data_IF_353952694540
#
_entry.id   IF_353952694540
#
_cell.length_a   1.000
_cell.length_b   1.000
_cell.length_c   1.000
_cell.angle_alpha   90.00
_cell.angle_beta   90.00
_cell.angle_gamma   90.00
#
_symmetry.space_group_name_H-M   'P 1'
#
loop_
_entity.id
_entity.type
_entity.pdbx_description
1 polymer ?
#
# COMPACT_ATOMS: atom_id res chain seq x y z
N UNK A 1 18.09 0.24 7.47
CA UNK A 1 16.63 0.42 6.16
C UNK A 1 15.91 1.51 6.23
N UNK A 2 15.21 2.20 5.55
CA UNK A 2 14.10 3.40 5.30
C UNK A 2 12.53 2.65 5.53
N UNK A 3 11.81 3.28 6.87
CA UNK A 3 11.02 2.69 6.91
C UNK A 3 10.08 4.22 6.46
N UNK A 4 9.26 3.46 5.33
CA UNK A 4 8.22 4.68 4.94
C UNK A 4 6.78 3.73 5.20
N UNK A 5 6.12 5.45 5.54
CA UNK A 5 5.02 5.26 6.59
C UNK A 5 4.04 5.75 5.82
N UNK A 6 2.15 5.28 5.58
CA UNK A 6 1.24 5.93 5.50
C UNK A 6 0.85 6.99 6.12
N UNK A 7 0.31 8.12 5.21
CA UNK A 7 -0.41 8.98 5.73
C UNK A 7 -1.25 9.57 4.93
N UNK A 8 -2.83 9.04 5.20
CA UNK A 8 -4.11 9.67 4.91
C UNK A 8 -4.31 11.24 4.95
N UNK A 9 -4.29 11.72 6.17
CA UNK A 9 -4.56 13.28 6.60
C UNK A 9 -2.77 13.92 6.68
N UNK A 10 -2.91 15.28 6.54
CA UNK A 10 -1.72 16.18 7.22
C UNK A 10 -1.70 15.70 8.69
N UNK A 11 -2.65 15.27 9.94
CA UNK A 11 -2.80 15.27 11.20
C UNK A 11 -2.02 13.56 10.86
N UNK A 12 -2.18 12.58 10.25
CA UNK A 12 -1.67 11.62 10.40
C UNK A 12 -0.50 11.53 10.45
N UNK A 13 0.10 12.41 8.88
CA UNK A 13 1.59 12.75 8.13
C UNK A 13 2.52 13.45 9.47
N UNK A 14 1.87 14.30 10.10
CA UNK A 14 2.86 15.29 11.39
C UNK A 14 3.01 13.90 12.69
N UNK A 15 2.06 12.94 12.67
CA UNK A 15 1.71 11.90 13.78
C UNK A 15 3.10 10.99 13.31
N UNK A 16 2.94 10.22 12.03
CA UNK A 16 4.33 9.37 11.34
C UNK A 16 5.45 10.30 11.61
N UNK A 17 5.88 11.71 11.24
CA UNK A 17 6.88 12.16 11.18
C UNK A 17 7.92 12.11 12.49
N UNK A 18 6.48 12.55 13.47
CA UNK A 18 6.79 13.01 15.01
C UNK A 18 7.03 11.54 15.33
N UNK A 19 6.93 10.46 15.07
CA UNK A 19 6.95 9.66 15.37
C UNK A 19 8.11 8.84 14.80
N UNK A 20 9.19 8.70 14.39
CA UNK A 20 10.51 8.58 13.67
C UNK A 20 10.65 8.13 11.96
N UNK A 21 9.62 8.39 11.70
CA UNK A 21 9.01 7.46 9.70
C UNK A 21 10.10 8.42 9.31
N UNK A 22 11.19 7.56 8.39
CA UNK A 22 12.19 8.09 7.82
C UNK A 22 11.58 8.94 6.51
N UNK A 23 10.52 8.05 5.88
CA UNK A 23 9.54 8.29 4.78
C UNK A 23 8.34 8.42 4.86
N UNK A 24 7.44 9.22 4.49
CA UNK A 24 6.07 9.21 4.52
C UNK A 24 5.31 8.85 3.38
N UNK A 25 4.57 8.32 2.79
CA UNK A 25 3.71 8.40 1.59
C UNK A 25 2.54 8.82 1.90
N UNK A 26 1.61 9.44 0.80
CA UNK A 26 0.24 9.98 0.88
C UNK A 26 0.12 10.20 -0.73
N UNK A 27 -1.05 10.63 -0.95
CA UNK A 27 -1.44 11.19 -2.26
C UNK A 27 -2.42 12.25 -2.09
N UNK A 28 -2.64 12.61 -3.34
CA UNK A 28 -3.97 13.65 -3.57
C UNK A 28 -5.44 13.56 -2.94
N UNK A 29 -5.93 14.38 -2.95
CA UNK A 29 -7.72 13.93 -2.57
C UNK A 29 -8.74 14.09 -4.47
N UNK A 30 -7.96 13.17 -5.28
CA UNK A 30 -8.35 12.86 -6.61
C UNK A 30 -8.17 11.54 -6.62
N UNK A 31 -8.55 11.19 -7.57
CA UNK A 31 -8.79 9.72 -8.34
C UNK A 31 -6.98 9.30 -8.95
N UNK A 32 -6.24 10.69 -8.75
CA UNK A 32 -4.57 9.62 -9.19
C UNK A 32 -3.94 8.80 -8.24
N UNK A 33 -4.85 7.95 -7.24
CA UNK A 33 -3.81 7.49 -6.33
C UNK A 33 -4.90 6.27 -5.54
N UNK A 34 -4.17 5.08 -5.69
CA UNK A 34 -4.80 4.16 -4.99
C UNK A 34 -5.03 4.31 -3.67
N UNK A 35 -5.66 4.59 -3.40
CA UNK A 35 -6.68 5.31 -1.75
C UNK A 35 -7.49 6.63 -1.40
N UNK A 36 -8.11 6.84 -2.65
CA UNK A 36 -8.74 7.70 -2.92
C UNK A 36 -10.52 7.46 -2.26
N UNK A 37 -10.18 7.77 -0.75
CA UNK A 37 -11.66 7.47 0.46
C UNK A 37 -11.90 8.72 0.39
N UNK A 38 -13.20 9.14 0.49
CA UNK A 38 -13.59 10.42 1.07
C UNK A 38 -13.23 11.02 2.23
N UNK A 39 -12.91 11.97 2.51
CA UNK A 39 -12.03 12.89 4.18
C UNK A 39 -10.67 11.82 3.80
N UNK A 40 -10.00 11.90 3.22
CA UNK A 40 -8.68 11.42 3.52
C UNK A 40 -7.79 11.85 1.81
N UNK A 41 -6.64 11.57 2.11
CA UNK A 41 -5.76 12.38 1.30
C UNK A 41 -5.36 14.11 1.51
N UNK A 42 -4.98 14.67 0.34
CA UNK A 42 -4.37 15.99 0.41
C UNK A 42 -4.62 17.15 -0.12
N UNK A 43 -5.47 18.33 -0.25
CA UNK A 43 -4.99 19.44 -1.35
C UNK A 43 -3.66 19.31 -1.48
N UNK A 44 -3.28 20.30 -2.59
CA UNK A 44 -1.99 20.64 -3.37
C UNK A 44 -1.66 21.82 -2.09
N UNK A 45 -2.57 23.03 -1.50
CA UNK A 45 -2.24 23.42 -0.28
C UNK A 45 -1.46 22.52 0.99
N UNK A 46 -2.10 21.58 1.54
CA UNK A 46 -1.89 20.82 2.28
C UNK A 46 -0.83 19.94 2.41
N UNK A 47 -0.67 19.50 1.24
CA UNK A 47 0.48 18.43 0.48
C UNK A 47 1.96 19.60 0.88
N UNK A 48 1.58 20.68 -0.09
CA UNK A 48 3.23 21.62 0.28
C UNK A 48 3.40 22.04 1.62
N UNK A 49 2.41 21.99 2.59
CA UNK A 49 2.94 22.21 4.08
C UNK A 49 3.42 21.41 4.72
N UNK A 50 2.98 20.15 4.31
CA UNK A 50 3.32 18.41 5.17
C UNK A 50 5.01 18.33 4.39
N UNK A 51 5.25 18.50 3.14
CA UNK A 51 6.21 18.34 2.43
C UNK A 51 7.29 19.36 3.56
N UNK A 52 6.97 20.36 3.67
CA UNK A 52 7.90 21.63 4.63
C UNK A 52 7.51 20.94 6.41
N UNK A 53 6.97 20.57 6.52
CA UNK A 53 7.08 20.00 7.81
C UNK A 53 7.57 18.88 7.93
N UNK A 54 7.91 17.79 7.16
CA UNK A 54 8.00 16.54 6.93
C UNK A 54 10.00 16.90 6.84
N UNK A 55 10.57 17.68 6.00
CA UNK A 55 11.59 18.41 6.34
C UNK A 55 12.49 18.63 6.54
N UNK A 56 11.57 19.86 7.69
CA UNK A 56 12.70 20.52 8.82
C UNK A 56 12.54 19.57 10.21
N UNK A 57 12.18 17.71 9.70
CA UNK A 57 12.08 17.21 10.89
C UNK A 57 12.71 15.83 10.45
N UNK A 58 13.89 16.54 9.27
CA UNK A 58 14.79 15.13 8.38
C UNK A 58 13.85 14.08 7.60
N UNK A 59 12.37 13.90 7.98
CA UNK A 59 11.86 12.84 7.09
C UNK A 59 11.55 13.00 5.68
N UNK A 60 11.40 12.57 4.89
CA UNK A 60 11.05 12.60 3.10
C UNK A 60 9.27 12.48 3.04
N UNK A 61 8.88 13.31 2.07
CA UNK A 61 7.81 12.71 1.19
C UNK A 61 7.40 12.21 -0.12
N UNK A 62 6.86 10.94 0.03
CA UNK A 62 6.32 10.23 -1.49
C UNK A 62 5.16 10.71 -1.81
N UNK A 63 5.07 11.00 -2.95
CA UNK A 63 3.55 11.25 -3.31
C UNK A 63 2.82 9.61 -4.23
N UNK A 64 1.97 9.08 -4.22
CA UNK A 64 1.65 8.46 -4.86
C UNK A 64 0.71 9.08 -5.86
N UNK A 65 0.90 8.67 -7.16
CA UNK A 65 0.16 8.71 -8.15
C UNK A 65 0.33 7.60 -9.46
N UNK A 66 -0.14 6.86 -8.70
CA UNK A 66 -0.36 5.31 -8.97
C UNK A 66 -1.72 4.58 -9.23
N UNK A 67 -2.57 5.34 -9.77
CA UNK A 67 -3.20 4.90 -10.97
C UNK A 67 -3.71 4.87 -12.29
N UNK A 68 -4.18 4.72 -12.93
CA UNK A 68 -4.14 4.27 -14.38
C UNK A 68 -5.38 5.21 -15.27
N UNK A 69 -4.42 6.44 -15.98
CA UNK A 69 -5.28 7.55 -16.52
C UNK A 69 -6.42 6.92 -17.84
N UNK A 70 -7.53 7.16 -18.09
CA UNK A 70 -8.45 6.19 -19.13
C UNK A 70 -8.01 7.21 -20.30
N UNK A 71 -8.36 6.84 -21.60
CA UNK A 71 -7.74 7.32 -22.75
C UNK A 71 -8.50 8.70 -22.63
N UNK A 72 -7.91 9.62 -23.05
CA UNK A 72 -7.94 11.57 -23.26
C UNK A 72 -8.36 12.04 -21.99
N UNK A 73 -7.89 11.37 -20.57
CA UNK A 73 -8.21 11.53 -19.21
C UNK A 73 -7.03 12.15 -18.41
N UNK A 74 -5.78 12.24 -19.74
CA UNK A 74 -4.08 11.81 -18.88
C UNK A 74 -3.73 13.52 -18.03
N UNK A 75 -4.38 14.24 -18.40
CA UNK A 75 -4.17 15.63 -17.96
C UNK A 75 -4.29 15.98 -16.43
N UNK A 76 -5.35 15.24 -15.81
CA UNK A 76 -4.94 15.36 -14.27
C UNK A 76 -4.07 14.47 -13.57
N UNK A 77 -3.67 13.56 -14.01
CA UNK A 77 -2.08 13.01 -13.73
C UNK A 77 -1.18 13.52 -13.96
N UNK A 78 -0.87 14.29 -15.19
CA UNK A 78 0.33 15.07 -15.68
C UNK A 78 0.38 16.85 -14.57
N UNK A 79 -1.10 17.44 -14.79
CA UNK A 79 -0.97 18.25 -13.17
C UNK A 79 -0.15 17.56 -11.91
N UNK A 80 -0.75 16.65 -11.81
CA UNK A 80 -0.46 15.88 -10.61
C UNK A 80 0.89 15.65 -10.34
N UNK A 81 1.59 15.44 -11.35
CA UNK A 81 3.03 15.18 -11.08
C UNK A 81 3.93 16.71 -10.86
N UNK A 82 3.14 17.10 -11.56
CA UNK A 82 3.93 19.01 -11.68
C UNK A 82 3.56 19.54 -10.05
N UNK A 83 2.12 19.11 -9.56
CA UNK A 83 1.96 19.64 -8.50
C UNK A 83 3.19 19.03 -7.47
N UNK A 84 3.16 17.56 -7.73
CA UNK A 84 4.28 17.14 -6.82
C UNK A 84 5.68 17.45 -6.52
N UNK A 85 5.91 17.69 -7.53
CA UNK A 85 7.53 18.58 -8.20
C UNK A 85 7.51 19.62 -7.44
N UNK A 86 6.33 20.83 -7.71
CA UNK A 86 6.05 22.29 -7.22
C UNK A 86 5.75 21.85 -5.66
N UNK A 87 5.19 20.89 -4.72
CA UNK A 87 5.74 20.84 -3.58
C UNK A 87 6.94 20.40 -2.95
N UNK A 88 7.78 19.98 -3.86
CA UNK A 88 9.14 19.72 -3.29
C UNK A 88 9.10 18.22 -3.09
N UNK A 89 7.60 17.45 -3.52
CA UNK A 89 7.86 16.15 -3.15
C UNK A 89 9.74 15.36 -3.46
N UNK A 90 9.88 14.33 -2.67
CA UNK A 90 11.05 13.73 -2.79
C UNK A 90 10.97 12.61 -3.69
N UNK A 91 9.61 12.15 -4.14
CA UNK A 91 9.62 10.87 -5.39
C UNK A 91 8.21 10.86 -5.67
N UNK A 92 8.00 10.55 -6.63
CA UNK A 92 6.74 10.04 -7.35
C UNK A 92 6.59 8.67 -7.22
N UNK A 93 5.18 8.11 -6.66
CA UNK A 93 5.42 6.65 -6.92
C UNK A 93 3.94 6.46 -8.33
N UNK A 94 4.57 5.86 -9.26
CA UNK A 94 3.60 6.06 -10.39
C UNK A 94 3.89 4.41 -10.90
N UNK A 95 2.60 3.85 -11.63
CA UNK A 95 2.35 2.57 -12.25
C UNK A 95 2.27 2.82 -13.99
N UNK A 96 1.67 3.57 -13.95
CA UNK A 96 1.45 3.64 -15.76
C UNK A 96 2.54 4.11 -16.92
N UNK A 97 2.53 3.03 -17.67
CA UNK A 97 3.76 3.20 -18.55
C UNK A 97 3.69 4.82 -19.22
N UNK A 98 2.68 5.06 -19.97
CA UNK A 98 2.91 6.45 -20.44
C UNK A 98 2.69 7.34 -19.37
N UNK A 99 2.34 7.36 -18.36
CA UNK A 99 2.83 8.01 -17.31
C UNK A 99 4.33 8.26 -17.25
N UNK A 100 4.61 7.48 -16.67
CA UNK A 100 6.15 6.61 -16.85
C UNK A 100 7.07 7.39 -17.56
N UNK A 101 6.81 7.60 -18.58
CA UNK A 101 7.43 7.79 -19.60
C UNK A 101 7.24 9.78 -19.71
N UNK A 102 5.81 10.01 -19.60
CA UNK A 102 5.68 11.78 -19.32
C UNK A 102 6.53 12.29 -18.76
N UNK A 103 6.72 11.35 -17.09
CA UNK A 103 7.80 12.11 -15.50
C UNK A 103 8.75 12.08 -16.44
N UNK A 104 9.04 11.19 -17.15
CA UNK A 104 10.65 11.01 -17.21
C UNK A 104 11.22 11.56 -18.49
N UNK A 105 10.49 12.18 -19.27
CA UNK A 105 10.60 13.46 -20.46
C UNK A 105 10.64 15.03 -19.46
N UNK A 106 9.41 15.08 -19.10
CA UNK A 106 8.87 16.34 -18.69
C UNK A 106 9.58 16.85 -17.26
N UNK A 107 9.48 15.81 -16.64
CA UNK A 107 10.16 16.08 -15.04
C UNK A 107 11.77 15.26 -14.79
N UNK A 108 12.21 15.36 -15.17
CA UNK A 108 13.46 14.51 -15.38
C UNK A 108 14.38 13.86 -13.90
N UNK A 109 14.43 15.54 -13.20
CA UNK A 109 14.77 15.33 -11.93
C UNK A 109 13.81 14.89 -10.47
N UNK A 110 12.90 14.57 -11.27
CA UNK A 110 11.70 13.88 -10.23
C UNK A 110 12.00 12.50 -10.32
N UNK A 111 12.61 12.13 -8.60
CA UNK A 111 12.44 10.79 -8.44
C UNK A 111 11.39 9.83 -8.82
N UNK A 112 11.83 8.63 -9.41
CA UNK A 112 10.56 8.04 -9.83
C UNK A 112 10.40 6.57 -9.18
N UNK A 113 9.30 6.07 -8.44
CA UNK A 113 9.49 4.71 -7.50
C UNK A 113 8.33 4.01 -8.56
N UNK A 114 8.91 2.86 -8.80
CA UNK A 114 7.70 1.52 -9.29
C UNK A 114 6.60 1.46 -8.30
N UNK A 115 5.48 1.44 -8.50
CA UNK A 115 4.29 1.12 -7.70
C UNK A 115 4.46 -0.35 -7.71
N UNK A 116 3.56 -0.78 -6.33
CA UNK A 116 3.44 -2.42 -7.13
C UNK A 116 2.27 -2.62 -7.92
N UNK A 117 1.36 -1.84 -8.14
CA UNK A 117 0.52 -1.93 -9.33
C UNK A 117 0.88 -2.03 -10.56
N UNK A 118 2.12 -1.97 -11.17
CA UNK A 118 2.76 -2.41 -12.26
C UNK A 118 2.66 -4.00 -11.96
N UNK A 119 3.16 -4.48 -11.08
CA UNK A 119 3.31 -5.71 -10.84
C UNK A 119 4.55 -6.71 -11.32
N UNK A 120 5.78 -5.43 -11.65
CA UNK A 120 7.21 -5.94 -11.88
C UNK A 120 7.47 -7.29 -10.67
N UNK A 121 7.48 -8.47 -11.19
CA UNK A 121 7.87 -9.29 -10.32
C UNK A 121 9.09 -10.22 -10.89
N UNK A 122 9.68 -10.01 -11.57
CA UNK A 122 11.13 -10.26 -11.83
C UNK A 122 12.37 -9.49 -12.74
N UNK A 123 13.18 -9.76 -12.73
CA UNK A 123 14.41 -8.90 -13.07
C UNK A 123 14.18 -8.41 -14.72
N UNK A 124 13.67 -8.68 -15.20
CA UNK A 124 13.78 -8.11 -16.55
C UNK A 124 12.79 -7.09 -16.85
N UNK A 125 11.30 -7.47 -15.90
CA UNK A 125 10.45 -6.23 -16.08
C UNK A 125 11.28 -4.97 -15.33
N UNK A 126 11.93 -5.69 -14.19
CA UNK A 126 12.35 -4.37 -13.44
C UNK A 126 13.45 -2.72 -13.96
N UNK A 127 14.25 -3.95 -14.87
CA UNK A 127 15.30 -3.64 -15.52
C UNK A 127 14.53 -2.44 -16.84
N UNK A 128 13.98 -3.51 -17.26
CA UNK A 128 12.89 -2.49 -18.25
C UNK A 128 12.49 -1.01 -17.50
N UNK A 129 11.46 -1.33 -16.52
CA UNK A 129 11.15 0.27 -16.00
C UNK A 129 12.58 0.49 -15.34
N UNK A 130 13.44 0.64 -14.88
CA UNK A 130 14.84 1.06 -14.30
C UNK A 130 15.31 2.05 -15.65
N UNK A 131 15.68 0.99 -16.67
CA UNK A 131 16.11 1.91 -17.69
C UNK A 131 15.57 2.83 -18.62
N UNK A 132 14.14 2.28 -18.72
CA UNK A 132 12.92 3.14 -19.97
C UNK A 132 12.97 4.51 -19.27
N UNK A 133 12.55 4.39 -17.81
CA UNK A 133 12.12 5.59 -16.91
C UNK A 133 12.83 5.62 -16.29
N UNK A 134 13.99 5.68 -15.72
CA UNK A 134 15.01 5.73 -14.94
C UNK A 134 14.35 5.54 -13.25
N UNK A 135 13.34 4.81 -13.18
CA UNK A 135 13.07 4.19 -11.92
C UNK A 135 14.11 3.80 -11.08
N UNK A 136 14.04 4.33 -10.10
CA UNK A 136 15.18 4.44 -8.92
C UNK A 136 14.81 3.48 -7.43
N UNK A 137 13.30 2.46 -7.58
CA UNK A 137 12.65 2.40 -6.37
C UNK A 137 11.54 1.07 -7.26
N UNK A 138 11.61 -0.07 -6.78
CA UNK A 138 10.37 -1.02 -6.89
C UNK A 138 9.69 -1.13 -5.76
N UNK A 139 8.52 -1.32 -5.59
CA UNK A 139 7.76 -1.62 -4.37
C UNK A 139 7.19 -3.07 -5.04
N UNK A 140 7.74 -3.71 -4.39
CA UNK A 140 7.46 -5.31 -4.75
C UNK A 140 6.49 -6.03 -4.33
N UNK A 141 5.84 -6.90 -5.85
CA UNK A 141 4.53 -7.75 -5.43
C UNK A 141 4.62 -8.24 -3.96
N UNK A 142 3.53 -8.82 -3.49
CA UNK A 142 3.55 -9.09 -2.52
C UNK A 142 3.12 -10.77 -2.22
N UNK A 143 3.34 -11.19 -3.28
CA UNK A 143 3.25 -13.07 -3.90
C UNK A 143 4.37 -13.72 -3.52
N UNK A 144 5.58 -12.75 -4.05
CA UNK A 144 7.41 -12.96 -3.69
C UNK A 144 7.70 -13.36 -2.23
N UNK A 145 8.61 -14.60 -2.11
CA UNK A 145 8.82 -15.29 -0.69
C UNK A 145 10.43 -14.44 -0.82
N UNK A 146 10.68 -14.62 0.24
CA UNK A 146 12.50 -13.88 0.83
C UNK A 146 13.14 -14.33 -0.11
N UNK A 147 13.39 -15.66 -0.76
CA UNK A 147 14.24 -16.16 -1.11
C UNK A 147 13.89 -15.98 -2.81
N UNK A 148 13.09 -15.48 -3.13
CA UNK A 148 13.06 -15.06 -4.69
C UNK A 148 13.00 -13.57 -4.71
N UNK A 149 12.63 -13.00 -3.63
CA UNK A 149 13.22 -11.35 -3.37
C UNK A 149 14.97 -11.01 -3.59
N UNK A 150 15.15 -12.22 -2.52
CA UNK A 150 16.70 -12.03 -3.07
C UNK A 150 17.31 -12.66 -4.03
N UNK A 151 16.64 -13.53 -4.81
CA UNK A 151 16.84 -13.66 -6.32
C UNK A 151 16.80 -12.48 -7.01
N UNK A 152 16.14 -11.66 -7.19
CA UNK A 152 15.37 -10.29 -7.91
C UNK A 152 16.81 -9.19 -7.39
N UNK A 153 17.04 -9.35 -6.36
CA UNK A 153 18.29 -8.14 -5.64
C UNK A 153 19.67 -8.29 -6.62
N UNK A 154 19.91 -9.54 -7.12
CA UNK A 154 20.75 -10.11 -7.19
C UNK A 154 20.99 -9.73 -8.73
N UNK A 155 19.77 -9.20 -9.35
CA UNK A 155 19.89 -8.90 -10.75
C UNK A 155 19.60 -7.77 -11.60
N UNK A 156 18.84 -6.87 -10.00
CA UNK A 156 18.64 -5.20 -10.79
C UNK A 156 19.86 -4.27 -9.36
N UNK A 157 19.63 -3.22 -10.26
CA UNK A 157 20.50 -2.27 -9.75
C UNK A 157 19.74 -1.40 -8.63
N UNK A 158 18.13 -1.35 -8.99
CA UNK A 158 17.10 -0.43 -8.18
C UNK A 158 16.77 -0.81 -6.75
N UNK A 159 17.19 0.23 -6.15
CA UNK A 159 15.91 0.03 -4.88
C UNK A 159 15.08 -0.60 -4.47
N UNK A 160 14.95 -1.79 -3.51
CA UNK A 160 13.74 -2.43 -3.38
C UNK A 160 12.79 -2.03 -2.05
N UNK A 161 11.42 -2.05 -2.29
CA UNK A 161 10.53 -1.75 -1.50
C UNK A 161 9.68 -3.06 -0.76
N UNK A 162 9.04 -3.55 0.16
CA UNK A 162 8.39 -4.73 0.68
C UNK A 162 7.54 -4.07 1.83
N UNK A 163 6.01 -4.53 1.66
CA UNK A 163 5.37 -4.17 2.68
C UNK A 163 5.45 -5.38 3.74
N UNK A 164 5.60 -4.52 5.30
CA UNK A 164 5.62 -5.73 6.13
C UNK A 164 4.99 -5.63 7.42
N UNK A 165 3.30 -4.44 6.78
CA UNK A 165 2.79 -4.31 8.20
C UNK A 165 1.10 -4.13 7.49
N UNK A 166 -0.15 -4.11 7.67
CA UNK A 166 -1.12 -3.91 7.20
C UNK A 166 -1.73 -4.75 6.32
N UNK A 167 -2.93 -3.74 5.26
CA UNK A 167 -3.93 -4.63 4.69
C UNK A 167 -3.05 -5.53 3.52
N UNK A 168 -3.21 -6.81 3.48
CA UNK A 168 -2.95 -7.41 2.54
C UNK A 168 -3.70 -7.79 1.13
N UNK A 169 -3.18 -7.65 -0.04
CA UNK A 169 -4.08 -7.84 -1.33
C UNK A 169 -3.10 -9.06 -1.48
N UNK A 170 -3.88 -9.79 -2.00
CA UNK A 170 -3.79 -11.28 -2.52
C UNK A 170 -3.98 -11.31 -4.41
N UNK A 171 -4.62 -10.63 -5.07
CA UNK A 171 -4.98 -10.35 -6.36
C UNK A 171 -3.59 -9.99 -6.79
N UNK A 172 -3.22 -9.82 -8.60
CA UNK A 172 -2.49 -9.51 -9.00
C UNK A 172 -2.58 -7.85 -8.91
N UNK A 173 -1.66 -7.30 -8.30
CA UNK A 173 -1.23 -6.06 -7.57
C UNK A 173 -1.95 -5.12 -8.97
N UNK A 174 -2.71 -4.07 -9.50
CA UNK A 174 -2.92 -3.40 -10.78
C UNK A 174 -3.72 -3.93 -11.70
N UNK A 175 -4.04 -5.19 -11.27
CA UNK A 175 -5.13 -6.29 -12.54
C UNK A 175 -6.14 -6.71 -11.98
N UNK A 176 -6.93 -6.31 -10.71
CA UNK A 176 -8.27 -6.74 -10.00
C UNK A 176 -9.45 -6.17 -11.13
N UNK A 177 -10.35 -7.33 -11.24
CA UNK A 177 -11.77 -6.78 -11.87
C UNK A 177 -12.88 -7.09 -10.99
N UNK A 178 -12.80 -7.91 -10.06
CA UNK A 178 -13.36 -8.29 -9.26
C UNK A 178 -15.16 -6.98 -8.89
N UNK A 179 -13.46 -5.86 -8.14
CA UNK A 179 -14.28 -4.77 -7.89
C UNK A 179 -15.48 -4.31 -9.14
N UNK A 180 -14.82 -3.86 -10.21
CA UNK A 180 -15.34 -3.48 -11.29
C UNK A 180 -16.31 -3.87 -11.58
N UNK A 181 -16.76 -5.23 -11.27
CA UNK A 181 -17.64 -6.23 -11.89
C UNK A 181 -19.14 -6.29 -10.67
N UNK A 182 -18.21 -5.69 -9.50
CA UNK A 182 -19.46 -5.72 -8.34
C UNK A 182 -20.30 -4.43 -8.54
N UNK A 183 -19.46 -3.35 -8.48
CA UNK A 183 -19.20 -2.04 -8.07
C UNK A 183 -19.55 -0.96 -9.10
N UNK A 184 -18.96 -1.51 -10.72
CA UNK A 184 -18.89 -0.66 -11.41
C UNK A 184 -17.62 0.47 -11.76
N UNK A 185 -17.16 0.35 -10.28
CA UNK A 185 -15.70 1.18 -9.99
C UNK A 185 -14.54 0.31 -9.93
N UNK A 186 -13.44 0.54 -11.14
CA UNK A 186 -12.26 -0.41 -11.02
C UNK A 186 -11.27 0.34 -9.61
N UNK A 187 -10.97 -0.58 -8.90
CA UNK A 187 -10.05 -0.44 -8.04
C UNK A 187 -8.38 0.28 -8.40
N UNK A 188 -7.97 0.10 -9.72
CA UNK A 188 -6.84 0.05 -10.44
C UNK A 188 -6.78 1.53 -10.93
N UNK A 189 -8.21 2.79 -11.03
CA UNK A 189 -8.44 3.48 -12.06
C UNK A 189 -9.28 4.81 -11.13
N UNK A 190 -9.95 4.20 -10.10
CA UNK A 190 -10.77 5.20 -8.59
C UNK A 190 -10.50 4.95 -7.30
N UNK A 191 -8.98 3.90 -7.59
CA UNK A 191 -8.40 3.47 -6.34
C UNK A 191 -8.80 3.57 -5.17
N UNK A 192 -9.79 2.82 -4.98
CA UNK A 192 -10.68 1.62 -3.84
C UNK A 192 -11.21 0.64 -4.09
N UNK A 193 -11.08 0.03 -3.85
CA UNK A 193 -11.24 -1.97 -3.39
C UNK A 193 -12.70 -1.96 -3.06
N UNK A 194 -13.26 -1.19 -2.25
CA UNK A 194 -14.70 -1.72 -1.64
C UNK A 194 -15.41 -0.06 -1.81
N UNK A 195 -15.65 0.80 -2.59
CA UNK A 195 -16.12 1.94 -2.25
C UNK A 195 -17.35 2.25 -1.04
N UNK A 196 -17.22 3.31 -0.83
CA UNK A 196 -18.32 3.04 0.76
C UNK A 196 -19.26 3.18 0.66
N UNK A 197 -19.48 4.28 -0.62
CA UNK A 197 -21.46 4.29 -1.18
C UNK A 197 -21.71 2.77 -1.95
N UNK A 198 -20.58 1.51 -1.72
CA UNK A 198 -21.71 0.49 -2.42
C UNK A 198 -21.30 -0.50 -1.00
N UNK A 199 -21.07 -0.20 -0.38
CA UNK A 199 -20.52 -0.80 1.64
C UNK A 199 -22.46 -1.04 1.82
N UNK A 200 -22.78 -1.81 2.25
CA UNK A 200 -24.07 -2.51 3.00
C UNK A 200 -24.00 -3.13 3.99
N UNK A 201 -24.55 -3.03 5.01
CA UNK A 201 -24.26 -3.67 6.32
C UNK A 201 -26.05 -3.87 6.82
N UNK A 202 -26.28 -4.94 6.85
CA UNK A 202 -27.85 -5.39 7.10
C UNK A 202 -28.09 -6.39 8.27
N UNK A 203 -28.72 -6.34 9.18
CA UNK A 203 -29.49 -7.45 9.89
C UNK A 203 -30.20 -8.47 9.62
N UNK A 204 -30.21 -9.73 9.18
CA UNK A 204 -30.79 -10.78 9.17
C UNK A 204 -30.99 -11.96 9.63
N UNK A 205 -32.32 -11.95 10.49
CA UNK A 205 -32.21 -12.73 11.56
C UNK A 205 -31.26 -12.61 12.55
N UNK A 206 -29.89 -13.55 12.80
CA UNK A 206 -29.33 -13.39 13.83
C UNK A 206 -27.87 -13.39 13.30
N UNK A 207 -27.52 -12.79 11.90
CA UNK A 207 -26.54 -12.58 11.42
C UNK A 207 -26.50 -11.29 11.22
N UNK A 208 -25.38 -10.46 10.87
CA UNK A 208 -24.85 -9.23 9.96
C UNK A 208 -24.69 -10.03 8.64
N UNK A 209 -24.90 -8.87 7.56
CA UNK A 209 -24.85 -9.41 6.15
C UNK A 209 -23.97 -8.31 5.56
N UNK A 210 -22.99 -8.36 5.63
CA UNK A 210 -21.69 -7.35 4.91
C UNK A 210 -21.66 -7.45 3.22
N UNK A 211 -22.44 -6.56 2.61
CA UNK A 211 -22.27 -6.23 0.71
C UNK A 211 -21.65 -5.33 0.33
N UNK A 212 -21.40 -5.67 -0.82
CA UNK A 212 -20.71 -4.51 -1.77
C UNK A 212 -21.58 -4.97 -2.95
N UNK A 213 -21.20 -3.45 -3.90
CA UNK A 213 -22.24 -3.95 -4.80
C UNK A 213 -23.61 -4.60 -5.57
N UNK A 214 -24.20 -4.71 -3.95
CA UNK A 214 -25.51 -5.67 -3.84
C UNK A 214 -25.11 -7.47 -3.75
N UNK A 215 -24.20 -7.64 -3.46
CA UNK A 215 -23.49 -8.80 -3.66
C UNK A 215 -22.96 -9.12 -1.98
N UNK A 216 -23.79 -10.59 -1.48
CA UNK A 216 -23.22 -10.65 -0.21
C UNK A 216 -21.91 -11.06 -0.05
N UNK A 217 -20.75 -10.48 0.75
CA UNK A 217 -19.57 -10.81 0.86
C UNK A 217 -19.25 -11.51 2.01
N UNK A 218 -19.81 -11.23 3.30
CA UNK A 218 -19.54 -12.23 4.24
C UNK A 218 -20.87 -12.00 5.69
N UNK A 219 -21.22 -12.80 6.02
CA UNK A 219 -22.07 -13.39 7.07
C UNK A 219 -21.53 -13.80 8.15
N UNK A 220 -21.49 -13.13 9.15
CA UNK A 220 -21.36 -12.90 11.07
C UNK A 220 -22.43 -12.96 11.51
N UNK A 221 -22.14 -14.25 12.84
CA UNK A 221 -23.31 -14.20 13.97
C UNK A 221 -23.25 -12.89 14.41
N UNK A 222 -24.21 -12.42 14.86
CA UNK A 222 -24.83 -10.99 15.36
C UNK A 222 -23.86 -10.71 16.68
N UNK A 223 -23.17 -9.12 16.27
CA UNK A 223 -22.24 -9.08 17.79
C UNK A 223 -20.74 -9.53 17.30
N UNK A 224 -20.53 -10.59 16.17
CA UNK A 224 -19.14 -10.68 15.79
C UNK A 224 -18.71 -9.49 14.89
N UNK A 225 -17.24 -9.69 15.12
CA UNK A 225 -16.52 -8.43 14.13
C UNK A 225 -16.63 -8.67 12.44
N UNK A 226 -17.49 -7.57 12.52
CA UNK A 226 -17.35 -7.93 10.46
C UNK A 226 -16.53 -7.13 9.61
N UNK A 227 -15.34 -7.60 9.10
CA UNK A 227 -14.51 -6.87 8.39
C UNK A 227 -14.91 -6.12 7.36
N UNK A 228 -13.93 -5.00 6.78
CA UNK A 228 -14.56 -3.92 5.82
C UNK A 228 -14.86 -4.99 4.00
N UNK A 229 -16.14 -5.14 3.99
CA UNK A 229 -16.13 -6.33 2.44
C UNK A 229 -15.29 -5.83 1.68
N UNK A 230 -14.78 -6.74 1.06
CA UNK A 230 -13.53 -6.69 0.48
C UNK A 230 -13.58 -7.61 -0.74
N UNK A 231 -14.20 -7.94 -1.58
CA UNK A 231 -14.39 -9.03 -2.48
C UNK A 231 -13.41 -10.28 -2.25
N UNK A 232 -12.26 -9.94 -2.56
CA UNK A 232 -11.03 -11.11 -2.62
C UNK A 232 -10.69 -11.72 -0.90
N UNK A 233 -11.56 -10.93 0.51
CA UNK A 233 -11.20 -11.42 1.49
C UNK A 233 -12.93 -11.81 1.94
N UNK A 234 -13.82 -12.21 1.30
CA UNK A 234 -15.06 -12.60 1.34
C UNK A 234 -14.93 -14.15 1.98
N UNK A 235 -16.22 -14.58 2.54
CA UNK A 235 -16.49 -15.62 3.36
C UNK A 235 -17.62 -16.34 2.49
N UNK A 236 -17.34 -16.96 0.64
CA UNK A 236 -18.55 -17.84 0.41
C UNK A 236 -18.83 -19.07 0.72
N UNK A 237 -19.78 -19.52 -0.20
CA UNK A 237 -20.39 -20.92 0.01
C UNK A 237 -20.58 -21.43 -1.70
N UNK A 238 -19.85 -22.59 -1.11
CA UNK A 238 -19.95 -23.02 -3.17
C UNK A 238 -20.19 -24.80 -2.46
N UNK A 239 -21.76 -25.51 -2.58
CA UNK A 239 -22.10 -26.33 -2.31
C UNK A 239 -22.19 -26.81 -0.84
N UNK A 240 -21.18 -27.39 -0.45
CA UNK A 240 -21.43 -28.10 1.30
C UNK A 240 -20.43 -27.52 1.69
N UNK A 241 -19.17 -26.54 1.23
CA UNK A 241 -18.13 -25.55 1.85
C UNK A 241 -18.59 -24.12 2.02
N UNK A 242 -18.48 -23.60 2.91
CA UNK A 242 -18.33 -22.24 2.96
C UNK A 242 -16.96 -21.90 3.78
N UNK A 243 -15.99 -21.13 3.16
CA UNK A 243 -14.98 -20.77 3.81
C UNK A 243 -14.35 -19.25 2.80
N UNK A 244 -12.86 -18.55 3.22
CA UNK A 244 -12.56 -17.59 2.57
C UNK A 244 -11.58 -18.03 1.50
N UNK A 245 -12.19 -18.16 0.43
CA UNK A 245 -11.43 -18.64 -0.88
C UNK A 245 -10.39 -18.20 -1.46
N UNK A 246 -9.77 -16.54 -1.35
CA UNK A 246 -8.70 -16.79 -1.54
C UNK A 246 -8.27 -15.46 -0.17
N UNK A 247 -8.47 -15.17 0.43
CA UNK A 247 -7.54 -14.84 1.82
C UNK A 247 -8.49 -14.48 3.12
N UNK A 248 -8.20 -14.89 4.04
CA UNK A 248 -8.61 -14.31 5.17
C UNK A 248 -8.52 -12.98 5.41
N UNK A 249 -10.16 -12.42 6.31
CA UNK A 249 -9.93 -10.92 7.03
C UNK A 249 -8.90 -10.44 7.80
N UNK A 250 -7.34 -10.64 7.52
CA UNK A 250 -6.17 -10.88 7.92
C UNK A 250 -5.20 -9.61 7.82
N UNK A 251 -4.67 -9.41 9.07
CA UNK A 251 -3.38 -8.42 7.98
C UNK A 251 -2.28 -9.07 8.02
N UNK A 252 -1.28 -8.38 7.06
CA UNK A 252 0.16 -8.81 6.72
C UNK A 252 0.84 -8.43 8.61
N UNK A 253 1.40 -9.32 8.75
CA UNK A 253 2.59 -8.97 10.19
C UNK A 253 3.74 -9.58 9.52
N UNK A 254 4.98 -9.41 8.73
CA UNK A 254 6.15 -9.55 8.31
C UNK A 254 7.38 -9.05 9.40
N UNK A 255 6.97 -8.77 10.53
CA UNK A 255 7.64 -8.14 11.38
C UNK A 255 8.75 -8.92 11.72
N UNK A 256 8.51 -10.65 12.33
CA UNK A 256 9.50 -11.42 12.07
C UNK A 256 10.45 -11.70 11.02
N UNK A 257 10.20 -11.35 9.95
CA UNK A 257 10.90 -12.11 9.00
C UNK A 257 12.04 -10.26 8.51
N UNK A 258 11.54 -9.23 9.03
CA UNK A 258 12.42 -8.24 8.92
C UNK A 258 13.95 -8.26 8.90
N UNK A 259 14.59 -9.10 9.50
CA UNK A 259 16.10 -9.54 9.61
C UNK A 259 16.84 -10.32 8.13
N UNK A 260 15.65 -11.11 7.49
CA UNK A 260 16.07 -11.80 6.83
C UNK A 260 15.71 -10.79 5.57
N UNK A 261 14.66 -10.26 5.33
CA UNK A 261 14.29 -9.40 4.39
C UNK A 261 15.67 -8.37 4.22
N UNK A 262 15.92 -7.72 5.33
CA UNK A 262 17.31 -6.99 5.30
C UNK A 262 18.35 -7.88 4.74
N UNK A 263 18.69 -9.00 4.84
CA UNK A 263 19.58 -10.05 4.48
C UNK A 263 19.34 -10.17 2.94
N UNK A 264 18.43 -10.27 2.37
CA UNK A 264 17.77 -10.38 0.98
C UNK A 264 18.00 -8.98 -0.03
N UNK A 265 18.49 -8.62 0.54
CA UNK A 265 18.71 -6.67 -0.02
C UNK A 265 17.72 -5.81 0.04
N UNK A 266 16.65 -5.89 0.44
CA UNK A 266 15.48 -4.86 0.75
C UNK A 266 15.95 -3.43 1.18
N UNK A 267 15.91 -2.50 0.47
CA UNK A 267 16.73 -1.19 1.39
C UNK A 267 14.79 -0.38 2.35
N UNK A 268 13.83 -0.66 1.91
CA UNK A 268 12.88 0.03 2.80
C UNK A 268 11.50 -1.05 2.81
N UNK A 269 10.93 -0.65 4.29
CA UNK A 269 9.86 -1.31 4.83
C UNK A 269 8.77 -0.29 5.09
N UNK A 270 7.65 -0.78 3.93
CA UNK A 270 6.88 0.28 4.03
C UNK A 270 5.19 -0.63 4.87
N UNK A 271 4.66 0.26 5.12
CA UNK A 271 3.33 -0.07 6.49
C UNK A 271 2.25 0.38 5.44
N UNK A 272 1.45 -0.59 5.34
CA UNK A 272 -0.01 -0.05 4.77
C UNK A 272 -0.92 0.31 6.19
N UNK A 273 -1.63 1.33 5.58
CA UNK A 273 -2.74 1.84 6.10
C UNK A 273 -3.08 3.49 6.54
N UNK A 274 -3.24 4.10 4.74
CA UNK A 274 -3.53 5.25 4.95
C UNK A 274 -4.82 5.56 5.55
N UNK A 275 -5.75 4.55 5.65
CA UNK A 275 -7.16 5.00 6.12
C UNK A 275 -7.47 4.67 7.45
N UNK A 276 -6.28 5.03 8.29
CA UNK A 276 -5.94 4.62 9.89
C UNK A 276 -6.06 5.55 10.47
N UNK A 277 -6.17 5.58 11.78
CA UNK A 277 -5.96 6.65 12.30
C UNK A 277 -4.52 7.82 12.92
N UNK A 278 -4.80 8.83 13.00
CA UNK A 278 -2.96 9.17 13.67
C UNK A 278 -3.03 8.39 14.84
N UNK A 279 -3.59 7.88 15.61
CA UNK A 279 -3.03 7.00 16.81
C UNK A 279 -2.33 6.08 16.52
N UNK A 280 -3.09 5.18 15.83
CA UNK A 280 -2.77 4.16 14.80
C UNK A 280 -1.46 3.96 14.32
N UNK A 281 -1.18 4.89 13.37
CA UNK A 281 -0.25 5.39 12.54
C UNK A 281 0.95 5.61 13.50
N UNK A 282 0.98 6.76 14.49
CA UNK A 282 2.38 6.72 15.57
C UNK A 282 2.66 6.19 16.42
N UNK A 283 1.36 4.70 16.59
CA UNK A 283 1.74 3.68 17.48
C UNK A 283 2.84 1.92 16.50
N UNK A 284 2.53 2.46 15.27
CA UNK A 284 2.95 1.42 14.35
C UNK A 284 4.06 1.99 13.65
N UNK A 285 4.08 3.09 13.62
CA UNK A 285 5.61 3.72 13.43
C UNK A 285 6.73 3.28 13.82
N UNK A 286 6.09 3.70 15.90
CA UNK A 286 7.04 3.85 16.96
C UNK A 286 7.70 2.40 16.90
N UNK A 287 6.55 1.73 16.84
CA UNK A 287 7.15 0.17 16.89
C UNK A 287 8.22 -0.35 15.76
N UNK A 288 7.58 -0.26 14.40
CA UNK A 288 8.81 -0.51 13.33
C UNK A 288 10.13 0.38 13.35
N UNK A 289 10.11 1.67 13.73
CA UNK A 289 11.08 2.66 13.77
C UNK A 289 12.32 1.56 15.05
N UNK A 290 11.35 1.24 16.43
CA UNK A 290 12.25 0.92 17.24
C UNK A 290 13.50 -0.91 16.30
N UNK A 291 12.55 -1.53 15.78
CA UNK A 291 12.60 -2.69 15.00
C UNK A 291 14.38 -2.43 13.51
N UNK A 292 14.03 -1.30 12.80
CA UNK A 292 15.01 -0.37 11.95
C UNK A 292 16.27 -0.01 13.00
N UNK A 293 15.79 1.07 14.01
CA UNK A 293 17.01 1.05 14.78
C UNK A 293 17.85 -0.20 15.34
N UNK A 294 17.00 -0.99 15.61
CA UNK A 294 18.06 -2.71 16.70
C UNK A 294 18.88 -2.79 15.49
N UNK A 295 18.04 -3.10 14.04
CA UNK A 295 18.51 -3.52 12.87
C UNK A 295 20.09 -2.39 12.78
N UNK A 296 20.32 -1.18 12.69
CA UNK A 296 21.19 -0.46 11.78
C UNK A 296 22.08 -0.69 13.39
N UNK A 297 21.70 -0.57 14.71
CA UNK A 297 22.84 -0.69 15.40
C UNK A 297 23.61 -2.25 15.83
N UNK A 298 23.05 -3.12 14.92
CA UNK A 298 23.41 -4.63 15.00
C UNK A 298 22.64 -5.43 16.15
N UNK A 299 22.06 -5.09 16.72
CA UNK A 299 20.99 -5.50 17.69
C UNK A 299 19.82 -6.58 17.44
N UNK A 300 19.78 -7.90 18.14
CA UNK A 300 18.42 -8.14 17.44
C UNK A 300 16.92 -7.37 17.49
N UNK A 301 16.17 -7.54 16.38
CA UNK A 301 14.90 -6.09 16.63
C UNK A 301 13.68 -7.03 17.85
N UNK A 302 13.29 -5.70 18.49
CA UNK A 302 12.34 -6.10 19.58
C UNK A 302 10.94 -7.18 18.57
N UNK A 303 10.41 -7.70 19.45
CA UNK A 303 9.34 -8.78 19.05
C UNK A 303 8.33 -7.64 19.28
N UNK A 304 7.38 -7.30 18.79
CA UNK A 304 6.44 -6.92 18.10
C UNK A 304 4.87 -7.10 18.59
N UNK A 305 4.30 -6.17 19.40
CA UNK A 305 3.05 -6.97 20.06
C UNK A 305 1.63 -6.21 19.23
N UNK A 306 1.71 -6.88 18.13
CA UNK A 306 0.70 -5.55 16.57
C UNK A 306 -0.31 -6.81 16.87
N UNK A 307 -0.95 -7.52 17.61
CA UNK A 307 -1.83 -8.10 17.25
C UNK A 307 -3.59 -7.48 17.60
N UNK A 308 -3.64 -6.84 18.25
CA UNK A 308 -4.21 -5.85 18.69
C UNK A 308 -4.55 -4.42 17.50
N UNK A 309 -3.34 -4.00 16.45
CA UNK A 309 -3.34 -3.28 15.21
C UNK A 309 -3.67 -4.18 14.26
N UNK A 310 -3.71 -5.16 13.76
CA UNK A 310 -4.31 -6.48 12.81
C UNK A 310 -6.36 -5.94 12.78
N UNK A 311 -6.06 -6.04 11.54
CA UNK A 311 -7.51 -6.37 11.14
C UNK A 311 -7.99 -8.08 11.32
N UNK A 312 -9.32 -7.97 12.03
CA UNK A 312 -9.36 -9.20 12.56
C UNK A 312 -9.19 -10.27 14.20
N UNK A 313 -8.15 -9.14 14.20
CA UNK A 313 -6.91 -9.05 15.43
C UNK A 313 -6.05 -10.64 15.27
N UNK A 314 -6.42 -10.74 13.80
CA UNK A 314 -5.22 -12.54 13.37
C UNK A 314 -4.75 -11.49 12.04
N UNK A 315 -3.06 -12.52 12.07
CA UNK A 315 -2.07 -11.86 11.52
C UNK A 315 -1.79 -13.36 10.28
N UNK A 316 -1.20 -13.09 9.30
CA UNK A 316 -0.85 -13.68 8.38
C UNK A 316 0.42 -13.02 7.87
N UNK A 317 1.92 -13.71 8.01
CA UNK A 317 2.82 -13.30 6.82
C UNK A 317 2.73 -13.63 5.48
N UNK A 318 1.54 -13.70 4.47
CA UNK A 318 1.04 -13.63 3.22
C UNK A 318 2.56 -15.06 2.36
N UNK A 319 2.38 -14.76 1.23
CA UNK A 319 3.19 -15.03 0.48
C UNK A 319 5.10 -15.71 0.98
N UNK A 320 5.39 -13.98 1.55
CA UNK A 320 6.73 -14.13 2.24
C UNK A 320 6.77 -16.00 2.70
N UNK A 321 6.67 -16.99 3.34
CA UNK A 321 6.38 -18.06 3.86
C UNK A 321 5.99 -19.12 3.09
N UNK A 322 5.32 -18.76 2.11
CA UNK A 322 4.55 -19.97 1.44
C UNK A 322 4.95 -20.99 1.86
N UNK A 323 3.24 -20.72 2.45
CA UNK A 323 2.65 -21.97 3.07
C UNK A 323 1.57 -22.39 2.48
N UNK A 324 1.20 -21.89 1.16
CA UNK A 324 0.19 -22.00 0.08
C UNK A 324 0.47 -23.26 -0.66
N UNK A 325 -0.14 -24.28 -1.22
CA UNK A 325 0.20 -25.66 -1.97
C UNK A 325 -0.32 -25.09 -3.11
#
# INVERSE_FOLDING_TARGET
>A
MELVCPAGTPAALRAAVDAGAHCIYCGFADETNARNFPGLNFSRAELAEAVGYAHARGAKVLVAINTFPTAGQEALWHSAVADAERAGADAVILADLGLLAYTAEHHPDLRRHLSVQAAAANPDAINFYASAFDVRRVVLPRVLSVEEIAAINKEIDVETEVFVFGGLCVMAEGRCSLSSYATGRSPNMNGVCSPPEHVDYATEGNESVARLGGFTIHRTPKGGAAPYPTLCKGCFTSGDKTGHVFEDAVSLDASALVPRLAQAGVTALKIEGRQRSKAYVAQIVRAFRAVTDALDEGRAPPALALARLSEGQAATTGAYAKTWR
#
